data_IF_653430733750
#
_entry.id   IF_653430733750
#
_cell.length_a   1.000
_cell.length_b   1.000
_cell.length_c   1.000
_cell.angle_alpha   90.00
_cell.angle_beta   90.00
_cell.angle_gamma   90.00
#
_symmetry.space_group_name_H-M   'P 1'
#
loop_
_entity.id
_entity.type
_entity.pdbx_description
1 polymer ?
#
# COMPACT_ATOMS: atom_id res chain seq x y z
N UNK A 1 3.20 -26.80 63.96
CA UNK A 1 3.25 -26.26 62.52
C UNK A 1 3.34 -27.22 61.44
N UNK A 2 2.64 -27.26 60.60
CA UNK A 2 2.47 -27.87 59.55
C UNK A 2 2.74 -27.56 57.97
N UNK A 3 3.93 -27.81 57.81
CA UNK A 3 4.86 -27.12 56.65
C UNK A 3 4.23 -27.90 55.61
N UNK A 4 3.30 -27.44 54.96
CA UNK A 4 3.21 -27.58 53.15
C UNK A 4 4.07 -27.94 52.44
N UNK A 5 4.81 -29.24 51.77
CA UNK A 5 5.61 -29.54 50.84
C UNK A 5 4.85 -29.34 49.71
N UNK A 6 5.77 -28.35 48.85
CA UNK A 6 5.14 -28.19 47.33
C UNK A 6 5.10 -29.43 46.66
N UNK A 7 3.49 -29.82 45.63
CA UNK A 7 3.18 -30.75 44.96
C UNK A 7 3.84 -30.81 43.71
N UNK A 8 4.88 -31.63 43.28
CA UNK A 8 5.86 -32.33 42.48
C UNK A 8 4.86 -32.41 40.94
N UNK A 9 3.81 -32.39 40.79
CA UNK A 9 2.96 -31.91 39.48
C UNK A 9 2.84 -30.85 38.98
N UNK A 10 3.07 -29.48 39.56
CA UNK A 10 3.25 -28.41 39.53
C UNK A 10 4.34 -27.77 38.77
N UNK A 11 5.35 -29.00 39.36
CA UNK A 11 7.02 -28.22 38.45
C UNK A 11 6.67 -28.75 37.22
N UNK A 12 6.41 -29.85 37.19
CA UNK A 12 6.72 -30.75 35.77
C UNK A 12 5.40 -30.15 34.58
N UNK A 13 4.19 -29.99 35.11
CA UNK A 13 3.65 -28.65 34.38
C UNK A 13 3.77 -27.28 33.62
N UNK A 14 5.05 -26.72 34.53
CA UNK A 14 5.90 -25.34 34.31
C UNK A 14 6.70 -25.61 33.21
N UNK A 15 7.50 -26.51 33.32
CA UNK A 15 8.28 -27.30 32.07
C UNK A 15 7.46 -27.85 31.40
N UNK A 16 6.76 -28.52 30.77
CA UNK A 16 6.16 -28.98 29.97
C UNK A 16 5.71 -27.37 29.04
N UNK A 17 5.01 -26.69 29.65
CA UNK A 17 4.13 -24.95 29.16
C UNK A 17 5.46 -24.50 28.48
N UNK A 18 7.18 -24.39 29.58
CA UNK A 18 8.03 -23.56 28.83
C UNK A 18 8.72 -24.36 27.33
N UNK A 19 8.52 -25.62 27.71
CA UNK A 19 9.00 -26.18 26.14
C UNK A 19 8.02 -26.02 25.19
N UNK A 20 6.89 -26.10 25.18
CA UNK A 20 5.58 -25.53 24.49
C UNK A 20 6.03 -24.26 23.79
N UNK A 21 6.13 -23.19 24.14
CA UNK A 21 6.62 -21.85 24.11
C UNK A 21 7.82 -21.63 23.61
N UNK A 22 9.22 -22.54 24.04
CA UNK A 22 9.97 -22.42 23.41
C UNK A 22 9.98 -23.41 21.56
N UNK A 23 9.07 -24.26 21.50
CA UNK A 23 8.79 -24.93 20.40
C UNK A 23 8.09 -23.86 19.36
N UNK A 24 6.79 -22.96 20.08
CA UNK A 24 5.88 -22.22 18.92
C UNK A 24 6.79 -20.93 18.90
N UNK A 25 7.54 -20.31 19.59
CA UNK A 25 8.97 -19.33 19.21
C UNK A 25 9.52 -20.10 17.86
N UNK A 26 10.26 -20.82 18.19
CA UNK A 26 10.87 -21.80 17.15
C UNK A 26 10.17 -21.66 15.30
N UNK A 27 9.04 -22.19 15.99
CA UNK A 27 8.09 -22.62 14.96
C UNK A 27 7.85 -21.38 14.21
N UNK A 28 7.48 -20.18 14.55
CA UNK A 28 7.34 -18.68 14.11
C UNK A 28 8.13 -18.10 13.58
N UNK A 29 10.02 -18.41 14.17
CA UNK A 29 11.04 -17.80 13.52
C UNK A 29 10.79 -18.28 12.44
N UNK A 30 11.19 -19.78 12.14
CA UNK A 30 10.96 -20.99 10.90
C UNK A 30 10.14 -20.30 10.09
N UNK A 31 8.70 -20.11 10.30
CA UNK A 31 7.76 -19.70 9.66
C UNK A 31 7.89 -18.47 8.59
N UNK A 32 8.27 -17.07 9.70
CA UNK A 32 8.84 -16.18 9.40
C UNK A 32 10.49 -15.66 8.78
N UNK A 33 11.59 -16.55 8.52
CA UNK A 33 12.12 -17.12 7.72
C UNK A 33 11.82 -17.58 6.29
N UNK A 34 10.71 -18.58 6.41
CA UNK A 34 10.46 -19.25 5.00
C UNK A 34 9.58 -18.06 3.82
N UNK A 35 8.74 -17.31 5.03
CA UNK A 35 8.02 -16.19 4.35
C UNK A 35 9.00 -15.03 3.76
N UNK A 36 10.37 -15.00 4.54
CA UNK A 36 10.78 -14.07 3.94
C UNK A 36 12.20 -14.88 2.55
N UNK A 37 11.94 -15.62 2.74
CA UNK A 37 12.51 -16.80 1.70
C UNK A 37 11.50 -16.35 0.24
N UNK A 38 10.84 -16.89 0.44
CA UNK A 38 9.44 -16.72 -0.49
C UNK A 38 9.46 -15.20 -1.31
N UNK A 39 9.58 -14.51 -0.56
CA UNK A 39 10.01 -13.15 -1.23
C UNK A 39 11.13 -12.94 -1.70
N UNK A 40 12.12 -13.66 -1.72
CA UNK A 40 13.45 -13.90 -2.06
C UNK A 40 13.63 -14.00 -3.96
N UNK A 41 12.37 -14.91 -4.44
CA UNK A 41 12.60 -14.98 -5.66
C UNK A 41 11.39 -14.25 -6.50
N UNK A 42 11.50 -13.14 -6.26
CA UNK A 42 11.76 -11.82 -7.31
C UNK A 42 12.33 -11.97 -8.15
N UNK A 43 12.46 -12.28 -9.68
CA UNK A 43 13.48 -12.46 -10.77
C UNK A 43 13.57 -10.87 -10.48
N UNK A 44 14.85 -10.79 -9.98
CA UNK A 44 15.91 -9.64 -10.51
C UNK A 44 15.17 -8.59 -11.45
N UNK A 45 14.58 -7.45 -11.37
CA UNK A 45 13.99 -6.62 -12.45
C UNK A 45 15.50 -5.78 -13.11
N UNK A 46 16.15 -6.50 -13.66
CA UNK A 46 17.56 -5.33 -14.08
C UNK A 46 16.94 -5.40 -15.65
N UNK A 47 16.18 -4.52 -15.74
CA UNK A 47 15.76 -3.90 -16.68
C UNK A 47 16.45 -2.42 -17.02
N UNK A 48 17.42 -2.26 -17.60
CA UNK A 48 18.13 -1.09 -17.12
C UNK A 48 17.54 -0.52 -18.85
N UNK A 49 17.00 1.18 -18.71
CA UNK A 49 15.97 1.27 -19.67
C UNK A 49 17.74 1.55 -20.84
N UNK A 50 17.10 1.23 -22.63
CA UNK A 50 17.76 1.54 -23.03
C UNK A 50 18.80 3.10 -23.03
N UNK A 51 20.27 3.40 -23.58
CA UNK A 51 20.73 4.68 -23.58
C UNK A 51 20.58 5.67 -24.70
N UNK A 52 19.11 5.56 -25.51
CA UNK A 52 18.50 6.10 -25.98
C UNK A 52 18.32 7.32 -25.68
N UNK A 53 18.76 8.95 -26.31
CA UNK A 53 18.36 9.63 -26.29
C UNK A 53 17.10 10.10 -26.63
N UNK A 54 16.35 10.78 -25.82
CA UNK A 54 14.60 10.56 -26.10
C UNK A 54 14.31 11.44 -27.17
N UNK A 55 14.08 11.04 -28.27
CA UNK A 55 13.61 12.17 -29.64
C UNK A 55 12.58 13.07 -29.17
N UNK A 56 12.90 14.45 -30.17
CA UNK A 56 12.18 15.33 -29.80
C UNK A 56 10.80 15.36 -29.68
N UNK A 57 9.85 15.49 -28.67
CA UNK A 57 8.28 15.28 -29.03
C UNK A 57 8.01 15.71 -30.09
N UNK A 58 8.15 16.63 -30.67
CA UNK A 58 8.21 17.41 -31.89
C UNK A 58 7.95 16.24 -32.91
N UNK A 59 8.90 15.57 -33.16
CA UNK A 59 8.97 14.67 -34.13
C UNK A 59 8.64 13.42 -33.99
N UNK A 60 8.39 13.05 -32.92
CA UNK A 60 7.26 11.56 -32.78
C UNK A 60 6.02 11.93 -32.60
N UNK A 61 5.10 13.07 -31.79
CA UNK A 61 4.29 12.69 -31.13
C UNK A 61 3.97 14.41 -31.52
N UNK A 62 3.54 15.14 -32.49
CA UNK A 62 3.31 16.65 -32.69
C UNK A 62 2.28 17.03 -32.10
N UNK A 63 0.86 15.99 -32.02
CA UNK A 63 -0.25 16.25 -31.32
C UNK A 63 -0.43 16.09 -29.93
N UNK A 64 1.01 16.06 -29.24
CA UNK A 64 0.66 16.13 -28.02
C UNK A 64 1.34 17.66 -27.43
N UNK A 65 2.27 18.29 -28.08
CA UNK A 65 2.64 19.36 -27.84
C UNK A 65 2.17 20.56 -27.42
N UNK A 66 0.74 20.90 -28.16
CA UNK A 66 -0.22 22.00 -27.65
C UNK A 66 -1.35 21.56 -26.72
N UNK A 67 -1.38 20.24 -25.66
CA UNK A 67 -1.56 19.43 -24.89
C UNK A 67 -1.18 20.26 -23.66
N UNK A 68 -1.86 20.71 -22.63
CA UNK A 68 -1.80 20.76 -21.09
C UNK A 68 -1.87 19.77 -20.33
N UNK A 69 -0.71 19.58 -19.48
CA UNK A 69 -0.19 18.40 -18.52
C UNK A 69 -1.63 17.47 -17.96
N UNK A 70 -2.77 18.07 -17.90
CA UNK A 70 -3.85 17.73 -17.81
C UNK A 70 -4.62 17.24 -18.70
N UNK A 71 -4.28 17.50 -19.74
CA UNK A 71 -4.99 17.13 -20.88
C UNK A 71 -4.15 15.66 -21.32
N UNK A 72 -2.71 15.85 -21.36
CA UNK A 72 -1.79 14.75 -21.94
C UNK A 72 -2.21 13.75 -20.90
N UNK A 73 -2.40 14.05 -19.49
CA UNK A 73 -2.91 12.89 -18.66
C UNK A 73 -4.41 12.11 -19.00
N UNK A 74 -5.14 12.95 -19.37
CA UNK A 74 -6.56 12.21 -19.82
C UNK A 74 -6.53 11.95 -20.93
N UNK A 75 -5.31 11.51 -21.49
CA UNK A 75 -5.46 10.67 -23.06
C UNK A 75 -4.89 9.48 -22.24
N UNK A 76 -4.33 9.16 -21.30
CA UNK A 76 -4.06 7.64 -20.85
C UNK A 76 -4.93 7.24 -19.59
N UNK A 77 -5.68 8.20 -19.37
CA UNK A 77 -6.64 7.88 -17.90
C UNK A 77 -7.88 8.68 -18.24
N UNK A 78 -8.45 8.55 -19.11
CA UNK A 78 -10.03 8.92 -19.44
C UNK A 78 -10.99 9.02 -18.32
N UNK A 79 -11.57 10.07 -18.66
CA UNK A 79 -12.52 10.10 -17.20
C UNK A 79 -13.69 9.06 -17.10
N UNK A 80 -13.61 8.49 -17.86
CA UNK A 80 -14.74 7.22 -17.82
C UNK A 80 -14.29 5.99 -17.22
N UNK A 81 -12.87 5.69 -17.03
CA UNK A 81 -12.14 4.55 -16.47
C UNK A 81 -11.93 4.76 -14.89
N UNK A 82 -11.15 6.45 -14.83
CA UNK A 82 -11.54 6.83 -13.43
C UNK A 82 -13.34 6.54 -12.95
N UNK A 83 -14.04 7.01 -13.43
CA UNK A 83 -15.57 6.72 -12.88
C UNK A 83 -15.85 5.15 -13.04
N UNK A 84 -15.49 4.55 -14.03
CA UNK A 84 -15.98 2.85 -13.25
C UNK A 84 -14.86 2.17 -12.53
N UNK A 85 -13.29 2.78 -12.21
CA UNK A 85 -12.76 2.40 -10.98
C UNK A 85 -13.73 2.95 -9.59
N UNK A 86 -14.48 3.82 -9.84
CA UNK A 86 -15.16 4.35 -8.65
C UNK A 86 -16.30 3.74 -8.40
N UNK A 87 -17.03 3.20 -9.09
CA UNK A 87 -18.25 2.22 -9.68
C UNK A 87 -17.88 0.81 -9.15
N UNK A 88 -16.66 0.52 -9.28
CA UNK A 88 -16.33 -1.05 -8.79
C UNK A 88 -15.83 -0.57 -7.88
N UNK A 89 -14.87 0.10 -7.75
CA UNK A 89 -14.29 -0.14 -5.98
C UNK A 89 -15.66 -0.13 -5.00
N UNK A 90 -16.75 1.09 -5.14
CA UNK A 90 -17.91 1.52 -4.14
C UNK A 90 -18.91 0.14 -4.16
N UNK A 91 -18.92 -0.76 -5.13
CA UNK A 91 -19.39 -2.30 -5.60
C UNK A 91 -19.12 -3.16 -4.43
N UNK A 92 -17.42 -3.42 -4.23
CA UNK A 92 -16.83 -4.25 -3.77
C UNK A 92 -16.70 -3.75 -1.97
N UNK A 93 -16.80 -2.87 -1.77
CA UNK A 93 -17.01 -2.28 -0.60
C UNK A 93 -18.27 -2.35 0.00
N UNK A 94 -19.53 -2.06 -0.75
CA UNK A 94 -20.84 -2.39 -0.60
C UNK A 94 -20.68 -4.00 -0.27
N UNK A 95 -19.91 -4.87 -1.04
CA UNK A 95 -20.67 -6.32 -1.02
C UNK A 95 -19.40 -6.53 0.40
N UNK A 96 -18.47 -5.95 0.91
CA UNK A 96 -17.54 -6.33 2.34
C UNK A 96 -18.09 -5.77 3.48
N UNK A 97 -19.48 -5.13 3.27
CA UNK A 97 -20.39 -4.55 4.38
C UNK A 97 -19.93 -3.59 4.96
N UNK A 98 -18.76 -2.73 4.33
CA UNK A 98 -18.52 -0.96 4.91
C UNK A 98 -18.86 -0.27 4.41
N UNK A 99 -19.11 0.78 4.89
CA UNK A 99 -19.87 2.08 4.49
C UNK A 99 -18.86 3.31 4.55
N UNK A 100 -18.06 2.84 2.94
CA UNK A 100 -17.11 4.37 2.29
C UNK A 100 -17.92 5.41 1.56
N UNK A 101 -18.00 6.38 1.40
CA UNK A 101 -18.43 7.46 0.63
C UNK A 101 -17.11 7.16 -0.24
N UNK A 102 -17.38 6.56 -1.45
CA UNK A 102 -16.13 7.06 -2.65
C UNK A 102 -17.13 7.64 -3.89
N UNK A 103 -16.29 8.46 -4.37
CA UNK A 103 -16.68 9.16 -5.76
C UNK A 103 -15.63 9.41 -6.46
N UNK A 104 -16.43 9.74 -7.84
CA UNK A 104 -15.43 10.01 -8.62
C UNK A 104 -14.42 11.09 -8.46
N UNK A 105 -14.48 11.85 -7.74
CA UNK A 105 -13.35 13.26 -7.33
C UNK A 105 -12.50 12.42 -6.26
N UNK A 106 -12.78 11.01 -5.43
CA UNK A 106 -12.25 10.66 -4.55
C UNK A 106 -11.14 9.97 -5.17
N UNK A 107 -11.70 8.92 -6.10
CA UNK A 107 -10.61 7.91 -6.83
C UNK A 107 -9.53 9.34 -7.73
N UNK A 108 -10.20 10.38 -8.63
CA UNK A 108 -9.31 11.18 -9.04
C UNK A 108 -7.85 11.67 -8.27
N UNK A 109 -8.45 12.39 -7.01
CA UNK A 109 -7.45 12.93 -6.24
C UNK A 109 -6.60 11.89 -5.99
N UNK A 110 -6.77 10.89 -4.94
CA UNK A 110 -6.46 9.22 -5.04
C UNK A 110 -5.41 8.79 -5.70
N UNK A 111 -5.76 8.67 -7.33
CA UNK A 111 -4.40 8.78 -8.19
C UNK A 111 -3.76 10.41 -8.40
N UNK A 112 -3.86 11.51 -8.15
CA UNK A 112 -2.79 12.54 -8.21
C UNK A 112 -2.10 12.44 -6.99
N UNK A 113 -2.54 11.82 -5.74
CA UNK A 113 -1.42 11.76 -4.40
C UNK A 113 -0.66 10.69 -4.91
N UNK A 114 -0.98 9.58 -6.00
CA UNK A 114 -0.41 8.56 -6.14
C UNK A 114 1.17 8.75 -7.01
N UNK A 115 0.47 9.72 -7.93
CA UNK A 115 1.65 10.01 -8.94
C UNK A 115 2.09 11.19 -8.06
N UNK A 116 1.93 12.20 -7.45
CA UNK A 116 2.67 12.89 -6.01
C UNK A 116 4.17 12.43 -5.98
N UNK A 117 3.58 10.75 -5.35
CA UNK A 117 3.96 10.11 -4.62
C UNK A 117 5.43 9.38 -5.24
N UNK A 118 5.16 9.52 -5.99
CA UNK A 118 6.30 8.79 -7.32
C UNK A 118 7.44 10.20 -8.03
N UNK A 119 6.88 10.94 -7.63
CA UNK A 119 7.80 12.57 -7.61
C UNK A 119 8.53 12.77 -6.45
N UNK A 120 7.78 12.99 -5.64
CA UNK A 120 7.98 13.66 -4.06
C UNK A 120 8.32 12.24 -3.19
N UNK A 121 9.71 12.06 -2.73
CA UNK A 121 10.11 10.69 -2.27
C UNK A 121 9.95 11.11 -0.82
N UNK A 122 9.43 10.42 0.25
CA UNK A 122 9.43 10.32 1.53
C UNK A 122 9.34 8.89 2.20
N UNK A 123 10.65 8.94 3.47
CA UNK A 123 10.89 7.47 4.12
C UNK A 123 9.70 6.65 4.13
N UNK A 124 8.07 7.22 4.38
CA UNK A 124 7.32 6.56 5.23
C UNK A 124 5.88 7.48 4.09
N UNK A 125 5.31 6.36 4.08
CA UNK A 125 4.07 6.99 3.81
C UNK A 125 3.07 8.05 5.00
N UNK A 126 3.22 7.94 6.05
CA UNK A 126 2.73 8.82 6.85
C UNK A 126 2.88 10.09 7.21
N UNK A 127 4.48 10.13 6.52
CA UNK A 127 5.14 11.70 6.81
C UNK A 127 4.40 12.31 5.79
N UNK A 128 3.71 11.90 4.62
CA UNK A 128 2.86 12.66 3.66
C UNK A 128 2.00 13.63 4.32
N UNK A 129 1.36 13.08 6.00
CA UNK A 129 0.55 14.16 6.47
C UNK A 129 0.90 14.66 7.77
N UNK A 130 2.61 14.88 8.00
CA UNK A 130 3.24 15.03 9.05
C UNK A 130 2.86 15.96 8.96
N UNK A 131 2.75 16.81 10.09
CA UNK A 131 2.56 18.13 10.73
C UNK A 131 4.06 19.00 10.58
N UNK A 132 5.16 18.15 10.76
CA UNK A 132 6.46 18.58 11.23
C UNK A 132 7.03 19.20 9.89
N UNK A 133 8.13 20.36 10.06
CA UNK A 133 8.12 21.17 8.99
C UNK A 133 8.92 20.79 7.74
N UNK A 134 10.08 20.01 8.23
CA UNK A 134 11.10 19.37 7.25
C UNK A 134 10.20 18.32 6.78
N UNK A 135 9.11 17.93 6.75
CA UNK A 135 8.22 16.80 6.47
C UNK A 135 6.78 17.17 5.58
N UNK A 136 6.75 18.52 5.85
CA UNK A 136 5.56 18.73 5.45
C UNK A 136 5.18 18.43 3.69
N UNK A 137 4.29 18.13 3.30
CA UNK A 137 3.67 18.24 2.06
C UNK A 137 2.17 18.71 2.58
N UNK A 138 1.90 20.02 2.18
CA UNK A 138 1.02 20.84 2.38
C UNK A 138 -0.36 20.49 1.89
N UNK A 139 -0.68 20.07 0.67
CA UNK A 139 -1.18 19.55 -0.48
C UNK A 139 -1.83 18.13 -0.16
N UNK A 140 -1.06 17.50 0.13
CA UNK A 140 -1.63 15.96 0.63
C UNK A 140 -2.53 15.96 2.08
N UNK A 141 -2.51 16.51 3.04
CA UNK A 141 -3.59 16.83 3.89
C UNK A 141 -5.04 17.34 3.64
N UNK A 142 -4.60 18.68 2.70
CA UNK A 142 -5.68 19.43 2.09
C UNK A 142 -6.24 18.69 1.29
N UNK A 143 -6.00 18.18 0.21
CA UNK A 143 -6.69 17.37 -0.51
C UNK A 143 -7.49 15.92 -0.27
N UNK A 144 -6.40 15.51 0.62
CA UNK A 144 -7.21 14.05 1.13
C UNK A 144 -6.83 13.51 2.90
N UNK A 145 -7.55 13.16 3.53
CA UNK A 145 -7.58 13.00 5.13
C UNK A 145 -6.62 11.40 5.07
N UNK A 146 -5.57 11.33 5.62
CA UNK A 146 -5.22 10.28 5.99
C UNK A 146 -5.83 8.68 5.98
N UNK A 147 -7.16 9.22 6.83
CA UNK A 147 -8.52 8.29 7.04
C UNK A 147 -9.25 8.04 6.23
N UNK A 148 -9.64 8.57 4.87
CA UNK A 148 -9.59 8.62 3.70
C UNK A 148 -9.13 7.50 2.68
N UNK A 149 -7.62 8.35 2.45
CA UNK A 149 -7.09 7.30 1.72
C UNK A 149 -6.32 6.43 2.14
N UNK A 150 -5.70 5.64 3.18
CA UNK A 150 -5.68 4.16 3.34
C UNK A 150 -6.93 3.89 3.42
N UNK A 151 -8.26 3.48 3.76
CA UNK A 151 -9.26 2.80 3.24
C UNK A 151 -9.35 2.53 1.57
N UNK A 152 -9.63 3.76 0.83
CA UNK A 152 -9.48 3.54 -0.48
C UNK A 152 -8.74 2.44 -0.92
N UNK A 153 -7.17 3.08 -0.75
CA UNK A 153 -5.78 2.64 -1.21
C UNK A 153 -6.05 0.93 -0.63
N UNK A 154 -6.52 0.80 0.15
CA UNK A 154 -6.54 -1.20 1.25
C UNK A 154 -7.90 -1.48 -0.41
N UNK A 155 -8.66 -1.07 -0.43
CA UNK A 155 -9.80 -1.86 -0.99
C UNK A 155 -9.85 -1.41 -2.53
N UNK A 156 -9.38 -0.53 -3.02
CA UNK A 156 -8.40 -0.73 -4.27
C UNK A 156 -7.39 -1.35 -5.13
N UNK A 157 -6.51 -1.21 -4.02
CA UNK A 157 -5.19 -2.24 -3.98
C UNK A 157 -6.16 -4.00 -4.19
N UNK A 158 -7.00 -4.15 -3.31
CA UNK A 158 -7.54 -5.80 -3.32
C UNK A 158 -8.52 -6.02 -4.49
N UNK A 159 -9.35 -4.99 -5.05
CA UNK A 159 -10.09 -5.38 -6.10
C UNK A 159 -9.30 -5.76 -7.30
N UNK A 160 -8.19 -4.59 -7.57
CA UNK A 160 -7.52 -4.27 -9.24
C UNK A 160 -6.58 -5.58 -9.13
N UNK A 161 -6.31 -6.29 -7.72
CA UNK A 161 -5.40 -7.37 -8.01
C UNK A 161 -5.79 -8.63 -7.87
N UNK A 162 -7.29 -8.58 -7.57
CA UNK A 162 -7.98 -9.76 -8.06
C UNK A 162 -8.73 -10.42 -9.13
N UNK A 163 -8.64 -9.35 -10.33
CA UNK A 163 -9.03 -9.46 -11.19
C UNK A 163 -7.43 -9.78 -12.23
#
# INVERSE_FOLDING_TARGET
>A
MSLMMPSQHHTQEQKQRALEKVVMVSLHEKKFKLERIRRSKRKEFNYTFPNEEPSDIKIGFPELQDLDPIQLFGKHFPKEYIGTLACMTKLYVSQKGVMIAIDYTDIAQFLGLLLLSGYYWVPKEDYYWSSAEDLKVDIVPTVMSRNHFRPIKKKIFFHVNDN
#
